data_IF_016455634355
#
_entry.id   IF_016455634355
#
_cell.length_a   1.000
_cell.length_b   1.000
_cell.length_c   1.000
_cell.angle_alpha   90.00
_cell.angle_beta   90.00
_cell.angle_gamma   90.00
#
_symmetry.space_group_name_H-M   'P 1'
#
loop_
_entity.id
_entity.type
_entity.pdbx_description
1 polymer ?
#
# COMPACT_ATOMS: atom_id res chain seq x y z
N UNK A 1 -6.23 -49.69 4.29
CA UNK A 1 -5.71 -48.27 5.20
C UNK A 1 -6.95 -48.57 5.77
N UNK A 2 -7.05 -48.93 7.61
CA UNK A 2 -7.78 -48.88 8.32
C UNK A 2 -8.16 -47.67 8.70
N UNK A 3 -9.33 -47.73 9.68
CA UNK A 3 -10.01 -46.39 9.84
C UNK A 3 -9.32 -45.70 10.56
N UNK A 4 -8.38 -45.99 11.71
CA UNK A 4 -7.60 -45.63 12.87
C UNK A 4 -6.46 -44.82 12.25
N UNK A 5 -5.75 -45.40 10.89
CA UNK A 5 -4.87 -44.91 10.22
C UNK A 5 -5.54 -43.74 9.75
N UNK A 6 -6.79 -43.54 9.21
CA UNK A 6 -7.32 -42.58 8.66
C UNK A 6 -7.55 -41.44 9.35
N UNK A 7 -8.13 -41.23 10.76
CA UNK A 7 -8.66 -40.67 11.62
C UNK A 7 -7.60 -40.07 12.25
N UNK A 8 -6.03 -40.38 11.94
CA UNK A 8 -4.88 -40.19 12.30
C UNK A 8 -4.36 -38.89 11.46
N UNK A 9 -4.38 -39.15 10.35
CA UNK A 9 -3.95 -38.43 9.25
C UNK A 9 -5.41 -37.13 9.33
N UNK A 10 -6.09 -37.22 9.61
CA UNK A 10 -7.38 -36.04 9.49
C UNK A 10 -6.69 -35.38 10.76
N UNK A 11 -6.46 -36.25 11.47
CA UNK A 11 -5.51 -35.05 12.90
C UNK A 11 -5.06 -34.11 12.74
N UNK A 12 -3.84 -35.14 11.74
CA UNK A 12 -2.68 -33.89 11.17
C UNK A 12 -3.10 -33.15 10.30
N UNK A 13 -3.64 -33.35 9.55
CA UNK A 13 -5.07 -32.08 8.90
C UNK A 13 -5.37 -31.18 9.00
N UNK A 14 -6.14 -31.79 10.65
CA UNK A 14 -6.70 -30.49 11.16
C UNK A 14 -5.22 -29.44 12.09
N UNK A 15 -4.47 -30.16 12.46
CA UNK A 15 -3.57 -29.38 13.04
C UNK A 15 -2.63 -28.28 11.91
N UNK A 16 -2.83 -29.03 10.82
CA UNK A 16 -1.98 -27.96 9.76
C UNK A 16 -2.27 -27.25 9.31
N UNK A 17 -3.75 -26.85 9.30
CA UNK A 17 -4.75 -25.96 9.33
C UNK A 17 -4.68 -24.32 9.51
N UNK A 18 -3.88 -24.82 10.96
CA UNK A 18 -2.97 -23.59 11.48
C UNK A 18 -2.44 -22.79 11.08
N UNK A 19 -1.72 -23.52 9.93
CA UNK A 19 -0.44 -22.36 8.72
C UNK A 19 -1.38 -21.96 7.95
N UNK A 20 -2.80 -21.60 7.79
CA UNK A 20 -3.45 -20.76 7.19
C UNK A 20 -3.27 -19.19 8.30
N UNK A 21 -3.38 -19.11 9.27
CA UNK A 21 -3.06 -18.24 10.03
C UNK A 21 -2.38 -17.43 10.65
N UNK A 22 -0.89 -18.01 10.72
CA UNK A 22 0.68 -17.98 10.20
C UNK A 22 1.24 -16.63 9.28
N UNK A 23 1.15 -15.44 9.65
CA UNK A 23 1.73 -14.24 8.91
C UNK A 23 2.68 -14.29 9.20
N UNK A 24 3.27 -13.82 7.37
CA UNK A 24 4.63 -13.32 7.32
C UNK A 24 5.04 -11.94 7.20
N UNK A 25 6.20 -12.14 7.36
CA UNK A 25 6.03 -10.19 7.10
C UNK A 25 5.98 -9.60 5.67
N UNK A 26 5.45 -10.08 4.78
CA UNK A 26 5.40 -10.09 3.57
C UNK A 26 3.84 -9.31 3.12
N UNK A 27 3.91 -8.61 2.60
CA UNK A 27 2.23 -8.29 1.72
C UNK A 27 2.11 -8.21 0.45
N UNK A 28 0.77 -8.80 0.01
CA UNK A 28 -0.55 -8.65 -1.41
C UNK A 28 -0.01 -6.92 -1.39
N UNK A 29 -0.43 -6.82 -3.06
CA UNK A 29 -0.54 -5.46 -3.60
C UNK A 29 -1.79 -5.17 -3.31
N UNK A 30 -2.86 -5.41 -1.93
CA UNK A 30 -3.72 -4.38 -1.46
C UNK A 30 -3.52 -4.40 0.01
N UNK A 31 -1.98 -4.65 0.46
CA UNK A 31 -1.21 -4.51 1.82
C UNK A 31 -1.84 -5.38 2.73
N UNK A 32 -2.74 -6.28 2.87
CA UNK A 32 -2.75 -7.45 3.87
C UNK A 32 -1.19 -7.94 3.92
N UNK A 33 -1.07 -8.78 5.06
CA UNK A 33 -0.04 -9.67 5.11
C UNK A 33 -0.51 -11.03 4.57
N UNK A 34 0.51 -11.45 3.66
CA UNK A 34 0.80 -12.83 3.76
C UNK A 34 0.60 -13.63 4.53
N UNK A 35 -0.15 -14.89 4.69
CA UNK A 35 0.42 -16.42 5.19
C UNK A 35 0.76 -17.28 4.52
N UNK A 36 1.27 -17.94 5.58
CA UNK A 36 2.29 -19.32 4.76
C UNK A 36 1.93 -19.88 4.09
N UNK A 37 0.86 -20.45 4.29
CA UNK A 37 -0.54 -20.96 3.38
C UNK A 37 -0.47 -20.15 2.19
N UNK A 38 -0.81 -19.07 1.82
CA UNK A 38 -0.52 -18.37 0.93
C UNK A 38 0.87 -18.03 -0.13
N UNK A 39 1.96 -17.77 0.69
CA UNK A 39 3.19 -18.72 0.46
C UNK A 39 3.62 -19.66 -0.72
N UNK A 40 3.56 -20.79 0.66
CA UNK A 40 2.94 -22.56 -0.11
C UNK A 40 2.46 -22.71 -1.36
N UNK A 41 1.43 -22.21 -1.16
CA UNK A 41 0.73 -22.13 -2.60
C UNK A 41 1.26 -21.19 -3.74
N UNK A 42 1.39 -20.34 -3.56
CA UNK A 42 2.15 -19.44 -4.88
C UNK A 42 3.57 -20.10 -5.26
N UNK A 43 3.98 -20.76 -4.31
CA UNK A 43 5.27 -21.77 -4.59
C UNK A 43 5.34 -22.52 -5.42
N UNK A 44 4.21 -23.37 -5.22
CA UNK A 44 3.49 -24.27 -5.89
C UNK A 44 3.19 -23.81 -7.09
N UNK A 45 2.87 -22.99 -7.59
CA UNK A 45 2.25 -22.19 -8.36
C UNK A 45 3.46 -21.78 -9.24
N UNK A 46 4.51 -21.56 -8.92
CA UNK A 46 5.72 -21.22 -9.23
C UNK A 46 6.35 -22.14 -9.59
N UNK A 47 6.42 -23.47 -9.18
CA UNK A 47 7.28 -24.43 -9.47
C UNK A 47 6.35 -24.84 -10.78
N UNK A 48 4.94 -25.04 -10.95
CA UNK A 48 4.40 -25.32 -12.17
C UNK A 48 4.14 -24.85 -13.47
N UNK A 49 4.89 -23.51 -13.34
CA UNK A 49 5.62 -22.46 -14.69
C UNK A 49 6.74 -22.84 -14.54
N UNK A 50 7.34 -23.14 -14.26
CA UNK A 50 9.14 -23.73 -14.36
C UNK A 50 9.09 -25.65 -14.60
N UNK A 51 7.95 -25.92 -14.44
CA UNK A 51 7.86 -27.90 -14.99
C UNK A 51 8.76 -28.24 -15.92
N UNK A 52 8.60 -27.55 -16.91
CA UNK A 52 9.04 -27.70 -18.52
C UNK A 52 10.48 -26.92 -18.37
N UNK A 53 11.14 -26.11 -17.40
CA UNK A 53 12.52 -25.52 -17.24
C UNK A 53 13.41 -26.62 -16.17
N UNK A 54 12.42 -27.68 -15.71
CA UNK A 54 12.76 -28.28 -14.17
C UNK A 54 12.80 -30.19 -14.93
N UNK A 55 12.68 -30.27 -16.22
CA UNK A 55 12.43 -31.90 -16.58
C UNK A 55 13.43 -32.54 -15.70
N UNK A 56 14.13 -32.53 -15.41
CA UNK A 56 15.12 -33.68 -14.97
C UNK A 56 14.92 -33.89 -13.55
N UNK A 57 14.17 -33.11 -13.14
CA UNK A 57 13.98 -33.26 -11.69
C UNK A 57 12.59 -34.19 -11.45
N UNK A 58 12.90 -34.68 -10.16
CA UNK A 58 11.60 -35.21 -9.88
C UNK A 58 10.64 -33.99 -9.32
N UNK A 59 9.31 -33.86 -10.58
CA UNK A 59 8.32 -32.85 -10.32
C UNK A 59 7.70 -33.21 -9.08
N UNK A 60 7.16 -34.39 -9.12
CA UNK A 60 6.26 -35.02 -7.56
C UNK A 60 6.80 -34.55 -6.48
N UNK A 61 8.56 -34.90 -6.69
CA UNK A 61 9.05 -34.34 -5.00
C UNK A 61 9.07 -33.09 -4.82
N UNK A 62 9.32 -32.08 -5.86
CA UNK A 62 9.49 -30.68 -5.74
C UNK A 62 8.06 -30.50 -5.15
N UNK A 63 7.19 -30.52 -5.87
CA UNK A 63 5.71 -30.23 -5.48
C UNK A 63 5.42 -30.86 -3.70
N UNK A 64 6.27 -31.80 -3.21
CA UNK A 64 5.98 -32.23 -2.43
C UNK A 64 6.74 -31.11 -1.04
N UNK A 65 8.30 -30.96 -1.17
CA UNK A 65 9.06 -30.28 -0.87
C UNK A 65 8.43 -29.05 -0.78
N UNK A 66 7.54 -28.27 -1.44
CA UNK A 66 7.08 -26.56 -1.59
C UNK A 66 5.72 -26.96 -0.53
N UNK A 67 5.11 -27.70 -0.68
CA UNK A 67 4.18 -28.21 0.51
C UNK A 67 4.81 -28.37 1.85
N UNK A 68 5.52 -28.89 2.29
CA UNK A 68 6.19 -29.20 3.18
C UNK A 68 6.92 -28.14 4.13
N UNK A 69 7.86 -27.41 3.20
CA UNK A 69 9.22 -26.61 3.68
C UNK A 69 8.77 -25.70 4.91
N UNK A 70 7.42 -25.20 5.08
CA UNK A 70 7.39 -24.35 6.55
C UNK A 70 6.31 -24.86 7.30
N UNK A 71 6.04 -26.38 6.91
CA UNK A 71 4.68 -27.05 7.51
C UNK A 71 5.31 -26.73 9.33
N UNK A 72 6.21 -26.90 9.95
CA UNK A 72 6.55 -26.44 11.39
C UNK A 72 6.45 -25.39 11.92
N UNK A 73 6.21 -24.17 11.02
CA UNK A 73 5.52 -22.97 11.24
C UNK A 73 4.03 -22.68 12.02
N UNK A 74 3.51 -23.83 11.77
CA UNK A 74 1.78 -24.25 12.17
C UNK A 74 1.83 -24.22 13.60
N UNK A 75 3.21 -24.50 14.69
CA UNK A 75 3.54 -24.56 15.91
C UNK A 75 3.76 -23.26 16.19
N UNK A 76 4.97 -22.56 16.65
CA UNK A 76 5.91 -21.58 16.61
C UNK A 76 5.44 -20.50 16.15
N UNK A 77 4.96 -20.70 14.25
CA UNK A 77 4.91 -18.93 13.63
C UNK A 77 5.88 -18.80 12.73
N UNK A 78 5.72 -17.90 11.55
CA UNK A 78 7.30 -17.54 10.87
C UNK A 78 8.07 -16.69 11.92
N UNK A 79 9.56 -16.53 11.56
CA UNK A 79 10.21 -15.91 12.28
C UNK A 79 10.88 -15.10 10.62
N UNK A 80 10.56 -13.78 10.38
CA UNK A 80 11.37 -13.51 9.49
C UNK A 80 13.03 -13.42 9.30
N UNK A 81 13.41 -13.86 8.06
CA UNK A 81 14.69 -13.66 7.88
C UNK A 81 15.61 -12.45 8.22
N UNK A 82 15.13 -11.19 8.64
CA UNK A 82 15.81 -10.17 9.13
C UNK A 82 15.46 -10.01 10.41
N UNK A 83 15.30 -11.27 10.99
CA UNK A 83 14.97 -10.95 12.52
C UNK A 83 15.53 -12.35 13.03
N UNK A 84 16.53 -13.19 12.13
CA UNK A 84 16.82 -14.29 12.55
C UNK A 84 18.46 -13.89 13.08
N UNK A 85 18.67 -14.84 14.45
CA UNK A 85 19.79 -14.78 15.16
C UNK A 85 20.88 -15.13 14.00
N UNK A 86 22.17 -14.93 14.28
CA UNK A 86 22.97 -16.05 12.88
C UNK A 86 23.33 -16.90 13.89
N UNK A 87 23.20 -18.23 13.62
CA UNK A 87 23.56 -19.35 14.34
C UNK A 87 22.08 -19.86 15.59
N UNK A 88 21.62 -19.20 15.17
CA UNK A 88 20.42 -19.78 16.32
C UNK A 88 19.71 -20.91 15.54
N UNK A 89 19.44 -21.87 15.85
CA UNK A 89 19.07 -23.22 15.92
C UNK A 89 17.53 -22.92 14.92
N UNK A 90 17.00 -22.37 14.39
CA UNK A 90 15.77 -21.90 13.90
C UNK A 90 15.59 -23.30 13.01
N UNK A 91 16.56 -23.92 12.42
CA UNK A 91 16.51 -25.64 11.60
C UNK A 91 15.90 -26.44 12.52
N UNK A 92 16.97 -26.45 14.07
CA UNK A 92 16.41 -27.33 14.79
C UNK A 92 15.23 -27.36 15.91
N UNK A 93 14.63 -25.87 15.94
CA UNK A 93 13.18 -25.60 16.20
C UNK A 93 12.00 -26.16 15.54
N UNK A 94 11.91 -25.89 13.98
CA UNK A 94 11.08 -25.75 13.51
C UNK A 94 11.14 -27.58 12.90
N UNK A 95 12.33 -28.28 13.18
CA UNK A 95 11.95 -29.63 12.89
C UNK A 95 11.35 -30.92 13.74
N UNK A 96 12.01 -29.97 15.22
CA UNK A 96 10.76 -29.92 16.57
C UNK A 96 9.37 -30.05 16.21
N UNK A 97 8.91 -28.40 16.09
CA UNK A 97 7.98 -28.33 15.74
C UNK A 97 7.44 -29.52 14.31
N UNK A 98 7.39 -29.52 13.24
CA UNK A 98 7.31 -30.91 12.36
C UNK A 98 6.90 -31.74 12.96
N UNK A 99 7.82 -32.48 13.96
CA UNK A 99 8.09 -33.90 14.60
C UNK A 99 6.51 -34.03 15.49
N UNK A 100 6.05 -32.61 15.97
CA UNK A 100 5.43 -32.48 17.25
C UNK A 100 3.93 -32.54 15.75
N UNK A 101 3.75 -31.40 15.04
CA UNK A 101 2.55 -31.45 14.47
C UNK A 101 2.57 -32.77 13.46
N UNK A 102 2.93 -34.04 13.24
CA UNK A 102 2.99 -35.09 12.48
C UNK A 102 3.28 -36.47 13.45
N UNK A 103 3.48 -35.96 14.97
CA UNK A 103 2.66 -36.98 16.00
C UNK A 103 1.38 -37.75 15.52
N UNK A 104 0.42 -37.23 15.04
CA UNK A 104 -0.32 -38.00 14.97
C UNK A 104 -0.29 -39.49 13.66
N UNK A 105 0.75 -39.04 12.94
CA UNK A 105 1.05 -39.93 11.82
C UNK A 105 1.43 -41.21 12.37
N UNK A 106 1.22 -42.46 11.65
CA UNK A 106 1.89 -43.63 11.55
C UNK A 106 3.27 -43.55 11.45
N UNK A 107 4.23 -43.85 11.77
CA UNK A 107 5.78 -43.62 11.59
C UNK A 107 5.88 -43.89 10.20
N UNK A 108 5.99 -44.89 8.76
CA UNK A 108 6.26 -44.98 7.70
C UNK A 108 5.94 -43.29 7.33
N UNK A 109 4.75 -42.94 7.98
CA UNK A 109 4.24 -41.25 6.87
C UNK A 109 4.97 -40.18 7.53
N UNK A 110 5.07 -40.33 8.95
CA UNK A 110 5.95 -39.19 9.87
C UNK A 110 7.32 -39.56 9.11
N UNK A 111 8.06 -40.37 9.03
CA UNK A 111 9.40 -40.36 9.05
C UNK A 111 9.47 -39.93 7.37
N UNK A 112 8.14 -40.47 6.70
CA UNK A 112 8.97 -39.70 4.91
C UNK A 112 8.47 -38.02 5.07
N UNK A 113 7.78 -37.99 5.73
CA UNK A 113 7.50 -36.04 5.89
C UNK A 113 8.65 -35.39 6.11
N UNK A 114 9.39 -36.36 7.90
CA UNK A 114 10.15 -35.51 8.18
C UNK A 114 11.70 -35.51 7.35
N UNK A 115 11.94 -37.03 6.41
CA UNK A 115 12.51 -36.73 5.50
C UNK A 115 12.70 -35.74 4.29
N UNK A 116 11.21 -35.36 4.02
CA UNK A 116 11.31 -34.54 3.30
C UNK A 116 11.87 -33.04 3.68
N UNK A 117 10.96 -32.69 4.50
CA UNK A 117 11.68 -31.75 5.30
C UNK A 117 13.27 -31.55 5.50
N UNK A 118 14.13 -32.23 6.02
CA UNK A 118 15.39 -32.76 6.21
C UNK A 118 16.05 -32.31 4.65
N UNK A 119 15.26 -33.05 3.79
CA UNK A 119 16.19 -32.91 2.73
C UNK A 119 15.94 -31.58 2.40
N UNK A 120 14.73 -30.74 2.16
CA UNK A 120 15.07 -29.29 2.18
C UNK A 120 15.64 -28.16 2.61
N UNK A 121 15.70 -28.71 4.54
CA UNK A 121 16.76 -27.56 5.06
C UNK A 121 18.25 -28.20 4.85
N UNK A 122 18.33 -28.92 4.93
CA UNK A 122 19.91 -28.68 4.22
C UNK A 122 20.32 -29.14 2.49
N UNK A 123 19.17 -28.87 2.02
CA UNK A 123 19.45 -28.21 0.35
C UNK A 123 20.20 -29.68 -0.44
N UNK A 124 20.03 -30.87 0.15
CA UNK A 124 20.77 -31.95 0.07
C UNK A 124 20.51 -32.44 -1.40
N UNK A 125 19.51 -32.37 -2.04
CA UNK A 125 19.03 -33.36 -3.55
C UNK A 125 19.17 -31.48 -4.27
N UNK A 126 18.79 -32.05 -5.82
CA UNK A 126 18.64 -31.23 -6.84
C UNK A 126 17.83 -30.67 -6.74
N UNK A 127 16.25 -31.02 -6.22
CA UNK A 127 14.43 -31.21 -5.74
C UNK A 127 14.80 -30.28 -5.00
N UNK A 128 15.67 -30.48 -3.46
CA UNK A 128 15.42 -29.37 -2.18
C UNK A 128 16.58 -28.38 -2.82
N UNK A 129 17.82 -27.80 -3.72
CA UNK A 129 18.29 -26.99 -4.26
C UNK A 129 17.41 -25.76 -5.14
N UNK A 130 16.24 -26.59 -5.91
CA UNK A 130 15.67 -25.71 -6.48
C UNK A 130 14.51 -25.13 -5.78
N UNK A 131 13.95 -26.21 -4.87
CA UNK A 131 12.99 -25.70 -4.08
C UNK A 131 12.83 -24.37 -2.92
N UNK A 132 14.68 -24.76 -2.50
CA UNK A 132 15.16 -23.59 -1.94
C UNK A 132 15.63 -22.24 -2.57
N UNK A 133 15.62 -22.42 -3.71
CA UNK A 133 15.83 -21.16 -4.56
C UNK A 133 14.64 -20.38 -5.11
N UNK A 134 13.90 -21.00 -5.25
CA UNK A 134 11.95 -21.21 -5.61
C UNK A 134 11.64 -20.29 -4.32
N UNK A 135 11.59 -21.04 -3.32
CA UNK A 135 11.13 -20.52 -1.88
C UNK A 135 11.89 -19.04 -2.05
N UNK A 136 13.07 -18.56 -1.85
CA UNK A 136 13.46 -17.41 -1.42
C UNK A 136 13.32 -16.60 -3.31
N UNK A 137 13.03 -16.39 -4.31
CA UNK A 137 12.37 -15.78 -5.39
C UNK A 137 10.83 -15.16 -5.14
N UNK A 138 10.13 -16.32 -4.69
CA UNK A 138 9.08 -16.04 -4.70
C UNK A 138 8.87 -14.89 -3.44
N UNK A 139 9.47 -15.28 -2.25
CA UNK A 139 9.57 -14.06 -1.29
C UNK A 139 9.97 -12.56 -1.97
N UNK A 140 10.61 -13.07 -2.76
CA UNK A 140 11.53 -11.48 -4.08
C UNK A 140 10.54 -10.86 -4.24
N UNK A 141 9.68 -11.57 -4.99
CA UNK A 141 8.10 -11.23 -5.67
C UNK A 141 7.36 -10.59 -4.98
N UNK A 142 7.30 -11.76 -3.96
CA UNK A 142 6.12 -10.96 -3.15
C UNK A 142 6.47 -9.21 -2.65
N UNK A 143 7.37 -9.42 -1.97
CA UNK A 143 8.10 -7.91 -1.49
C UNK A 143 7.78 -6.87 -2.72
N UNK A 144 8.65 -7.49 -4.21
CA UNK A 144 8.34 -6.34 -5.35
C UNK A 144 7.09 -5.98 -5.31
N UNK A 145 5.91 -6.72 -5.39
CA UNK A 145 4.29 -6.62 -5.59
C UNK A 145 3.92 -5.83 -4.10
N UNK A 146 4.30 -6.23 -3.06
CA UNK A 146 3.67 -5.65 -1.98
C UNK A 146 3.31 -4.38 -1.57
N UNK A 147 2.22 -3.93 -1.16
CA UNK A 147 2.05 -2.61 -0.68
C UNK A 147 2.77 -2.39 0.85
N UNK A 148 3.92 -2.29 1.12
CA UNK A 148 4.88 -2.62 2.05
C UNK A 148 4.98 -0.94 2.58
N UNK A 149 5.50 -0.96 3.63
CA UNK A 149 5.36 -0.04 4.52
C UNK A 149 6.44 0.99 4.07
N UNK A 150 6.42 2.06 4.29
CA UNK A 150 7.14 3.66 3.76
C UNK A 150 8.41 3.64 4.26
N UNK A 151 8.99 2.25 5.32
CA UNK A 151 10.41 2.23 6.06
C UNK A 151 10.87 1.40 5.44
N UNK A 152 10.36 0.22 4.40
CA UNK A 152 10.47 -1.45 4.31
C UNK A 152 11.54 -1.08 3.24
N UNK A 153 12.35 -2.30 3.91
CA UNK A 153 14.02 -1.79 3.52
C UNK A 153 14.35 -3.57 2.06
N UNK A 154 13.96 -2.00 1.31
CA UNK A 154 13.64 -3.39 -0.46
C UNK A 154 15.49 -3.72 -0.48
N UNK A 155 16.80 -3.15 0.11
CA UNK A 155 18.09 -3.23 -0.18
C UNK A 155 18.16 -4.62 0.12
N UNK A 156 17.42 -5.26 1.47
CA UNK A 156 18.17 -6.58 2.16
C UNK A 156 17.60 -7.45 0.92
N UNK A 157 16.90 -7.09 0.31
CA UNK A 157 16.53 -8.02 -0.82
C UNK A 157 17.82 -8.92 -2.00
N UNK A 158 18.58 -7.53 -2.75
CA UNK A 158 19.60 -7.58 -2.87
C UNK A 158 20.46 -8.46 -2.81
N UNK A 159 20.87 -9.17 -1.35
CA UNK A 159 21.87 -10.05 -1.13
C UNK A 159 20.60 -11.09 -0.72
N UNK A 160 19.69 -11.21 0.26
CA UNK A 160 19.09 -12.36 0.36
C UNK A 160 18.95 -13.07 -0.95
N UNK A 161 19.50 -14.75 -0.12
CA UNK A 161 18.69 -16.12 -0.69
C UNK A 161 19.55 -16.12 -2.10
N UNK A 162 21.22 -15.23 -2.10
CA UNK A 162 21.97 -15.18 -3.46
C UNK A 162 22.56 -16.60 -3.22
N UNK A 163 23.22 -17.16 -2.46
CA UNK A 163 23.76 -18.70 -2.45
C UNK A 163 22.50 -19.84 -3.09
N UNK A 164 21.31 -19.47 -2.57
CA UNK A 164 20.56 -20.18 -3.90
C UNK A 164 20.45 -20.13 -5.29
N UNK A 165 19.81 -19.07 -5.07
CA UNK A 165 19.58 -18.60 -6.58
C UNK A 165 20.18 -18.05 -7.59
N UNK A 166 21.45 -18.28 -6.90
CA UNK A 166 22.93 -17.96 -8.16
C UNK A 166 23.33 -19.17 -8.60
N UNK A 167 22.75 -20.76 -8.02
CA UNK A 167 23.38 -22.29 -7.75
C UNK A 167 22.96 -22.81 -9.43
N UNK A 168 22.19 -22.21 -10.23
CA UNK A 168 21.25 -22.61 -11.29
C UNK A 168 20.88 -21.55 -12.04
N UNK A 169 21.67 -21.66 -13.68
CA UNK A 169 21.18 -21.29 -14.34
C UNK A 169 20.18 -19.99 -14.60
N UNK A 170 19.13 -21.04 -14.60
CA UNK A 170 17.48 -20.58 -14.46
C UNK A 170 17.10 -19.60 -13.71
N UNK A 171 17.83 -19.83 -12.38
CA UNK A 171 17.14 -19.20 -11.01
C UNK A 171 18.09 -17.69 -10.70
N UNK A 172 18.98 -17.95 -11.61
CA UNK A 172 20.10 -16.55 -11.83
C UNK A 172 19.19 -15.99 -12.51
N UNK A 173 18.93 -15.93 -13.60
CA UNK A 173 17.81 -15.18 -14.63
C UNK A 173 16.69 -14.76 -13.72
N UNK A 174 15.82 -15.72 -13.26
CA UNK A 174 15.07 -14.82 -12.64
C UNK A 174 15.12 -13.98 -11.49
N UNK A 175 15.96 -14.20 -11.03
CA UNK A 175 17.16 -13.43 -9.57
C UNK A 175 16.92 -11.57 -10.17
N UNK A 176 18.06 -12.27 -11.76
CA UNK A 176 18.66 -10.87 -11.99
C UNK A 176 17.01 -9.91 -12.83
N UNK A 177 16.12 -10.51 -13.03
CA UNK A 177 14.95 -9.91 -13.02
C UNK A 177 14.21 -8.93 -11.79
N UNK A 178 13.94 -10.16 -11.07
CA UNK A 178 13.85 -9.72 -9.18
C UNK A 178 14.46 -8.52 -8.94
N UNK A 179 15.78 -8.41 -8.96
CA UNK A 179 16.85 -7.56 -8.71
C UNK A 179 16.31 -6.35 -9.25
N UNK A 180 16.44 -6.13 -10.48
CA UNK A 180 15.68 -5.08 -11.62
C UNK A 180 14.14 -4.55 -10.92
N UNK A 181 13.43 -5.29 -10.43
CA UNK A 181 11.99 -4.93 -9.78
C UNK A 181 12.47 -4.32 -8.57
N UNK A 182 13.18 -5.22 -7.80
CA UNK A 182 13.58 -4.42 -6.12
C UNK A 182 14.50 -2.69 -6.66
N UNK A 183 15.41 -3.08 -7.36
CA UNK A 183 15.95 -1.81 -7.69
C UNK A 183 15.26 -0.36 -8.05
N UNK A 184 13.95 -0.93 -8.94
CA UNK A 184 13.03 0.19 -9.18
C UNK A 184 12.04 0.55 -7.93
N UNK A 185 12.17 -0.21 -7.41
CA UNK A 185 11.42 -0.08 -5.83
C UNK A 185 12.23 0.86 -5.16
N UNK A 186 13.18 0.37 -4.68
CA UNK A 186 14.19 1.21 -3.84
C UNK A 186 14.04 3.11 -4.56
N UNK A 187 13.94 3.28 -6.18
CA UNK A 187 14.22 4.53 -6.26
C UNK A 187 13.29 5.27 -6.09
N UNK A 188 11.76 4.71 -6.99
CA UNK A 188 10.57 4.91 -6.29
C UNK A 188 10.25 5.62 -4.93
N UNK A 189 10.78 4.25 -3.86
CA UNK A 189 10.56 5.08 -2.32
C UNK A 189 11.56 6.21 -1.82
N UNK A 190 12.86 6.23 -2.37
CA UNK A 190 13.78 7.07 -2.42
C UNK A 190 13.03 8.68 -3.08
N UNK A 191 12.16 8.62 -4.25
CA UNK A 191 11.77 9.50 -4.87
C UNK A 191 10.57 9.95 -4.12
N UNK A 192 9.26 9.39 -3.56
CA UNK A 192 8.74 9.75 -2.20
C UNK A 192 9.24 10.14 -1.69
N UNK A 193 10.66 9.77 -0.69
CA UNK A 193 10.38 10.00 0.29
C UNK A 193 10.87 11.87 0.14
N UNK A 194 11.66 12.23 -1.25
CA UNK A 194 12.28 13.13 -1.37
C UNK A 194 11.22 14.27 -1.97
N UNK A 195 10.34 13.62 -2.31
CA UNK A 195 8.96 14.56 -2.74
C UNK A 195 8.42 15.66 -1.99
N UNK A 196 8.36 17.12 -2.20
CA UNK A 196 7.99 18.04 -0.97
C UNK A 196 6.69 17.55 -0.27
N UNK A 197 5.99 17.64 0.37
CA UNK A 197 4.88 17.46 1.37
C UNK A 197 3.45 17.97 0.64
N UNK A 198 2.62 17.18 -0.03
CA UNK A 198 1.29 17.87 -0.48
C UNK A 198 0.89 19.53 0.25
N UNK A 199 0.58 20.14 -0.74
CA UNK A 199 -0.01 21.18 -0.07
C UNK A 199 -0.93 21.00 1.17
N UNK A 200 -0.94 21.78 1.63
CA UNK A 200 -2.04 21.51 3.23
C UNK A 200 -3.30 22.30 2.69
N UNK A 201 -4.72 21.94 3.22
CA UNK A 201 -5.97 22.36 3.15
C UNK A 201 -5.76 24.29 2.89
N UNK A 202 -4.97 24.94 3.81
CA UNK A 202 -4.55 25.88 4.15
C UNK A 202 -3.87 26.78 2.85
N UNK A 203 -3.17 25.95 2.32
CA UNK A 203 -2.45 26.21 1.51
C UNK A 203 -3.08 26.28 -0.20
N UNK A 204 -4.12 25.76 -0.34
CA UNK A 204 -5.08 25.29 -1.33
C UNK A 204 -5.83 26.19 -1.81
N UNK A 205 -6.42 26.86 -0.20
CA UNK A 205 -7.81 27.74 -0.12
C UNK A 205 -6.36 29.28 -0.10
N UNK A 206 -5.67 29.15 0.47
CA UNK A 206 -4.24 30.70 0.23
C UNK A 206 -4.28 30.79 -1.32
N UNK A 207 -3.70 29.84 -2.23
CA UNK A 207 -3.60 29.57 -3.49
C UNK A 207 -4.38 30.39 -4.46
N UNK A 208 -6.16 29.84 -4.04
CA UNK A 208 -7.19 30.15 -4.40
C UNK A 208 -7.93 31.75 -4.40
N UNK A 209 -7.47 31.98 -2.86
CA UNK A 209 -7.76 33.74 -2.40
C UNK A 209 -7.05 34.42 -3.27
N UNK A 210 -5.32 34.33 -3.46
CA UNK A 210 -4.36 35.20 -4.11
C UNK A 210 -4.60 34.88 -5.53
N UNK A 211 -5.03 33.73 -6.27
CA UNK A 211 -5.87 34.01 -7.86
C UNK A 211 -7.24 34.74 -7.73
N UNK A 212 -7.95 34.55 -7.07
CA UNK A 212 -9.11 35.49 -6.51
C UNK A 212 -8.95 37.02 -6.73
N UNK A 213 -7.97 37.32 -5.75
CA UNK A 213 -7.21 38.78 -5.76
C UNK A 213 -6.55 39.57 -6.57
N UNK A 214 -5.55 38.64 -7.21
CA UNK A 214 -5.52 38.70 -8.57
C UNK A 214 -6.01 38.74 -10.38
N UNK A 215 -7.61 38.37 -10.11
CA UNK A 215 -8.39 38.35 -11.03
C UNK A 215 -8.26 37.26 -12.35
N UNK A 216 -6.84 36.28 -12.12
CA UNK A 216 -6.30 34.96 -12.89
C UNK A 216 -7.58 34.41 -12.84
N UNK A 217 -8.30 33.38 -13.40
CA UNK A 217 -9.52 32.65 -13.75
C UNK A 217 -8.31 31.43 -14.06
N UNK A 218 -7.16 31.38 -14.87
CA UNK A 218 -6.41 29.89 -15.05
C UNK A 218 -5.21 29.82 -13.79
N UNK A 219 -5.14 30.49 -13.18
CA UNK A 219 -4.66 30.37 -11.58
C UNK A 219 -5.30 29.52 -10.56
N UNK A 220 -6.84 30.31 -10.50
CA UNK A 220 -7.51 30.45 -9.69
C UNK A 220 -8.37 28.67 -10.08
N UNK A 221 -8.36 28.01 -11.01
CA UNK A 221 -9.39 26.88 -11.13
C UNK A 221 -8.83 25.84 -10.92
N UNK A 222 -7.06 25.37 -11.21
CA UNK A 222 -6.60 24.75 -10.89
C UNK A 222 -6.82 23.63 -9.13
N UNK A 223 -6.70 25.00 -7.74
CA UNK A 223 -7.08 24.63 -6.69
C UNK A 223 -8.90 24.08 -6.89
N UNK A 224 -9.24 23.90 -7.65
CA UNK A 224 -10.77 23.26 -7.31
C UNK A 224 -10.98 21.93 -8.08
N UNK A 225 -11.61 21.29 -7.39
CA UNK A 225 -11.93 19.32 -7.70
C UNK A 225 -12.42 19.43 -8.99
N UNK A 226 -12.72 18.48 -9.76
CA UNK A 226 -12.97 18.27 -11.30
C UNK A 226 -14.38 18.42 -10.88
N UNK A 227 -15.00 17.67 -9.77
CA UNK A 227 -16.30 17.53 -9.29
C UNK A 227 -16.76 18.26 -8.82
N UNK A 228 -16.47 19.52 -8.14
CA UNK A 228 -16.39 20.53 -6.94
C UNK A 228 -18.06 21.05 -7.26
N UNK A 229 -18.13 21.36 -5.78
CA UNK A 229 -20.12 21.93 -5.25
C UNK A 229 -19.23 23.29 -5.03
N UNK A 230 -19.82 23.88 -5.11
CA UNK A 230 -20.10 26.11 -4.86
C UNK A 230 -21.70 26.13 -3.87
N UNK A 231 -21.46 26.73 -2.97
CA UNK A 231 -22.63 26.97 -1.97
C UNK A 231 -22.99 28.41 -1.29
N UNK A 232 -24.45 28.60 -1.89
CA UNK A 232 -24.64 30.03 -0.97
C UNK A 232 -25.21 28.88 0.69
N UNK A 233 -24.43 29.60 1.86
CA UNK A 233 -24.75 28.97 2.99
C UNK A 233 -26.17 29.43 3.44
N UNK A 234 -27.29 28.16 3.67
CA UNK A 234 -26.66 26.84 4.34
C UNK A 234 -26.53 25.72 3.03
N UNK A 235 -27.16 25.69 1.94
CA UNK A 235 -27.39 24.35 1.01
C UNK A 235 -27.72 24.85 -0.11
N UNK A 236 -27.84 26.04 -0.84
CA UNK A 236 -28.25 26.28 -1.93
C UNK A 236 -26.82 26.13 -2.52
N UNK A 237 -27.27 25.08 -3.68
CA UNK A 237 -26.50 25.17 -4.66
C UNK A 237 -26.31 25.90 -5.96
N UNK A 238 -25.16 26.61 -6.22
CA UNK A 238 -25.24 27.89 -6.84
C UNK A 238 -24.50 27.23 -8.59
N UNK A 239 -23.53 26.63 -8.07
CA UNK A 239 -22.55 25.40 -9.38
C UNK A 239 -22.24 24.12 -8.81
N UNK A 240 -22.00 23.57 -10.23
CA UNK A 240 -21.33 22.43 -9.66
C UNK A 240 -20.52 22.14 -10.91
N UNK A 241 -19.23 21.53 -10.22
CA UNK A 241 -18.25 21.56 -11.57
C UNK A 241 -17.59 22.28 -11.72
N UNK A 242 -16.39 22.51 -12.30
CA UNK A 242 -15.04 23.81 -12.78
C UNK A 242 -15.65 24.19 -13.31
N UNK A 243 -16.39 24.32 -14.80
CA UNK A 243 -17.00 24.66 -16.15
C UNK A 243 -17.72 25.75 -15.32
N UNK A 244 -19.00 25.31 -14.57
CA UNK A 244 -19.67 26.41 -13.81
C UNK A 244 -18.99 27.36 -12.83
N UNK A 245 -18.53 26.89 -11.92
CA UNK A 245 -17.76 27.68 -11.21
C UNK A 245 -16.53 28.77 -11.80
N UNK A 246 -16.19 28.37 -13.16
CA UNK A 246 -15.29 29.32 -14.16
C UNK A 246 -16.09 30.42 -14.55
N UNK A 247 -17.30 29.85 -15.15
CA UNK A 247 -18.41 30.87 -16.00
C UNK A 247 -18.62 31.94 -14.53
N UNK A 248 -19.03 31.55 -13.64
CA UNK A 248 -19.65 32.77 -12.16
C UNK A 248 -18.25 33.40 -12.16
N UNK A 249 -17.04 32.53 -11.91
CA UNK A 249 -15.87 33.43 -11.28
C UNK A 249 -15.52 34.72 -12.24
N UNK A 250 -15.81 33.88 -13.49
CA UNK A 250 -15.29 35.19 -15.03
C UNK A 250 -15.84 36.45 -15.20
N UNK A 251 -17.61 36.59 -14.55
CA UNK A 251 -18.25 37.29 -14.38
C UNK A 251 -17.72 38.45 -13.20
N UNK A 252 -17.37 38.07 -12.25
CA UNK A 252 -17.15 38.74 -11.02
C UNK A 252 -15.81 39.19 -11.04
N UNK A 253 -15.01 38.84 -11.84
CA UNK A 253 -13.20 39.30 -12.50
C UNK A 253 -13.60 39.77 -13.26
N UNK A 254 -14.90 40.66 -13.69
CA UNK A 254 -14.72 41.82 -13.99
C UNK A 254 -15.41 43.31 -13.45
N UNK A 255 -15.11 42.59 -11.92
CA UNK A 255 -15.70 43.90 -11.15
C UNK A 255 -14.31 44.38 -10.81
N UNK A 256 -14.12 46.06 -10.89
CA UNK A 256 -12.71 46.48 -11.08
C UNK A 256 -12.34 46.51 -10.00
N UNK A 257 -12.86 46.67 -8.63
CA UNK A 257 -12.34 47.17 -7.34
C UNK A 257 -12.32 45.97 -6.44
N UNK A 258 -12.81 44.15 -6.99
CA UNK A 258 -13.14 43.31 -6.39
C UNK A 258 -11.71 43.05 -5.40
N UNK A 259 -11.34 42.75 -4.28
CA UNK A 259 -10.57 42.56 -3.38
C UNK A 259 -11.00 41.79 -2.31
N UNK A 260 -10.55 40.31 -2.19
CA UNK A 260 -10.61 39.52 -0.86
C UNK A 260 -10.04 39.44 0.18
N UNK A 261 -9.63 40.59 1.32
CA UNK A 261 -8.86 40.24 2.51
C UNK A 261 -8.99 39.49 3.78
N UNK A 262 -8.49 38.62 3.70
CA UNK A 262 -8.40 37.63 4.91
C UNK A 262 -8.20 38.60 6.07
N UNK A 263 -9.38 38.14 7.01
CA UNK A 263 -9.29 38.72 8.49
C UNK A 263 -9.00 37.60 9.10
N UNK A 264 -9.36 35.89 9.45
CA UNK A 264 -8.79 34.95 10.17
C UNK A 264 -9.18 33.68 9.17
N UNK A 265 -7.89 32.65 9.62
CA UNK A 265 -8.50 31.33 9.15
C UNK A 265 -8.02 30.18 10.55
N UNK A 266 -9.51 29.26 9.92
CA UNK A 266 -8.91 28.49 10.99
C UNK A 266 -9.04 27.10 9.48
N UNK A 267 -8.51 26.04 10.07
CA UNK A 267 -8.11 25.13 10.09
C UNK A 267 -8.38 23.71 10.84
N UNK A 268 -9.27 22.60 10.41
CA UNK A 268 -9.51 21.35 11.22
C UNK A 268 -9.56 20.48 10.02
N UNK A 269 -8.70 19.29 10.03
CA UNK A 269 -8.72 18.67 9.04
C UNK A 269 -8.47 19.00 7.79
N UNK A 270 -9.40 18.09 7.01
CA UNK A 270 -9.91 18.56 5.49
C UNK A 270 -10.46 19.60 5.45
N UNK A 271 -11.10 20.58 6.42
CA UNK A 271 -11.98 21.71 6.47
C UNK A 271 -10.74 23.47 6.71
N UNK A 272 -11.49 24.04 6.04
CA UNK A 272 -10.79 25.72 5.88
C UNK A 272 -12.18 26.18 6.10
N UNK A 273 -11.81 27.28 7.04
CA UNK A 273 -12.74 28.64 7.43
C UNK A 273 -12.16 29.97 7.27
N UNK A 274 -12.49 31.02 6.34
CA UNK A 274 -12.15 32.09 5.88
C UNK A 274 -13.34 33.36 6.56
N UNK A 275 -12.94 34.31 7.20
CA UNK A 275 -13.17 35.27 7.44
C UNK A 275 -12.61 36.18 6.63
N UNK A 276 -13.36 36.76 5.72
CA UNK A 276 -12.62 37.90 4.99
C UNK A 276 -13.90 39.02 4.93
N UNK A 277 -13.18 40.01 4.40
CA UNK A 277 -13.90 41.05 4.16
C UNK A 277 -13.73 41.57 2.29
N UNK A 278 -14.89 41.29 1.75
CA UNK A 278 -14.54 41.48 0.26
C UNK A 278 -15.22 42.91 0.32
N UNK A 279 -13.98 43.68 -0.86
CA UNK A 279 -14.75 45.44 -1.96
C UNK A 279 -15.17 44.62 -3.07
N UNK A 280 -16.45 45.11 -2.94
CA UNK A 280 -17.29 45.38 -4.16
C UNK A 280 -17.62 46.86 -4.90
N UNK A 281 -18.03 46.85 -5.96
CA UNK A 281 -19.18 47.32 -6.77
C UNK A 281 -20.68 47.40 -6.38
N UNK A 282 -20.87 48.02 -5.95
CA UNK A 282 -22.81 47.61 -5.53
C UNK A 282 -23.31 48.69 -6.26
N UNK A 283 -24.72 48.52 -6.35
CA UNK A 283 -25.67 49.65 -7.36
C UNK A 283 -25.28 51.24 -6.72
N UNK A 284 -25.21 51.50 -5.16
CA UNK A 284 -24.97 52.85 -4.70
C UNK A 284 -23.82 53.03 -4.80
N UNK A 285 -22.85 52.15 -5.33
CA UNK A 285 -20.75 52.79 -5.13
C UNK A 285 -20.34 51.81 -5.15
N UNK A 286 -19.03 51.98 -4.39
CA UNK A 286 -18.06 51.31 -3.61
C UNK A 286 -18.16 50.59 -2.07
N UNK A 287 -18.06 49.49 -2.05
CA UNK A 287 -18.35 49.25 -0.51
C UNK A 287 -17.46 47.56 -0.04
N UNK A 288 -17.97 47.03 1.15
CA UNK A 288 -17.38 46.45 1.12
C UNK A 288 -18.50 45.03 2.40
N UNK A 289 -18.00 44.06 1.92
CA UNK A 289 -19.09 42.64 2.84
C UNK A 289 -18.36 42.03 3.09
N UNK A 290 -18.77 41.77 4.90
CA UNK A 290 -18.37 40.37 5.75
C UNK A 290 -18.67 39.08 4.55
N UNK A 291 -17.57 38.21 4.50
CA UNK A 291 -18.00 37.11 4.06
C UNK A 291 -17.13 35.75 4.96
N UNK A 292 -18.10 34.66 5.25
CA UNK A 292 -17.60 33.37 6.27
C UNK A 292 -17.37 32.77 4.44
N UNK A 293 -16.34 32.25 4.59
CA UNK A 293 -16.04 30.97 3.28
C UNK A 293 -15.77 29.99 4.02
N UNK A 294 -16.53 28.79 3.79
CA UNK A 294 -16.09 27.54 4.18
C UNK A 294 -15.45 26.47 3.06
N UNK A 295 -14.68 26.09 3.57
CA UNK A 295 -13.97 24.94 2.44
C UNK A 295 -13.61 23.51 2.74
N UNK A 296 -14.17 22.43 1.88
CA UNK A 296 -13.64 21.07 2.12
C UNK A 296 -12.19 20.30 0.99
N UNK A 297 -11.86 20.19 1.36
CA UNK A 297 -10.43 20.39 0.02
C UNK A 297 -10.27 18.57 0.83
N UNK A 298 -10.17 18.34 -0.56
CA UNK A 298 -9.56 16.75 -0.67
C UNK A 298 -8.99 16.93 -1.95
N UNK A 299 -7.25 15.50 -1.68
CA UNK A 299 -6.76 15.30 -2.86
C UNK A 299 -5.27 16.65 -3.54
N UNK A 300 -5.94 17.43 -2.94
CA UNK A 300 -4.95 19.21 -2.33
C UNK A 300 -6.29 19.85 -3.56
N UNK A 301 -7.40 19.33 -3.47
CA UNK A 301 -8.77 20.37 -3.93
C UNK A 301 -9.45 20.54 -3.46
N UNK A 302 -9.90 21.77 -3.86
CA UNK A 302 -11.31 22.16 -2.99
C UNK A 302 -12.75 21.42 -3.68
N UNK A 303 -12.99 20.47 -2.94
CA UNK A 303 -13.89 19.62 -3.58
C UNK A 303 -15.64 20.45 -3.53
N UNK A 304 -15.40 21.19 -2.05
CA UNK A 304 -16.75 21.77 -1.53
C UNK A 304 -16.48 23.17 -1.42
N UNK A 305 -17.32 24.45 -1.36
CA UNK A 305 -17.37 25.97 -0.73
C UNK A 305 -18.72 26.14 -0.21
N UNK A 306 -19.29 26.69 0.93
CA UNK A 306 -19.85 27.36 1.17
C UNK A 306 -19.40 29.05 1.58
N UNK A 307 -20.63 30.05 1.09
CA UNK A 307 -20.37 31.35 1.51
C UNK A 307 -21.46 31.93 2.12
N UNK A 308 -21.51 32.44 3.03
CA UNK A 308 -22.27 33.63 3.83
C UNK A 308 -21.92 34.94 3.65
N UNK A 309 -22.46 35.34 2.86
CA UNK A 309 -22.61 37.05 2.78
C UNK A 309 -23.10 37.70 3.97
N UNK A 310 -22.46 38.86 5.13
CA UNK A 310 -22.93 39.76 5.29
C UNK A 310 -23.62 40.95 4.86
N UNK A 311 -24.03 41.47 5.47
CA UNK A 311 -24.73 43.28 5.01
C UNK A 311 -23.49 44.12 4.48
N UNK A 312 -23.62 44.37 3.08
CA UNK A 312 -23.19 45.91 2.40
C UNK A 312 -22.53 47.03 3.71
N UNK A 313 -21.60 46.82 3.20
CA UNK A 313 -21.43 48.70 3.67
C UNK A 313 -20.83 49.49 3.03
N UNK A 314 -21.28 50.50 2.61
CA UNK A 314 -20.60 51.63 1.42
C UNK A 314 -19.60 52.80 1.24
N UNK A 315 -18.84 52.74 1.12
CA UNK A 315 -17.36 53.77 1.49
C UNK A 315 -18.23 54.99 1.10
N UNK A 316 -18.56 55.99 1.66
CA UNK A 316 -19.08 57.20 2.07
C UNK A 316 -20.19 57.05 2.64
N UNK A 317 -21.43 56.02 3.36
CA UNK A 317 -22.75 56.69 3.97
C UNK A 317 -22.19 57.37 5.55
N UNK A 318 -22.69 58.50 5.74
CA UNK A 318 -22.91 59.06 6.75
C UNK A 318 -23.17 58.44 8.09
N UNK A 319 -22.54 58.27 9.31
CA UNK A 319 -23.13 57.48 10.28
C UNK A 319 -24.50 58.50 10.81
#
# INVERSE_FOLDING_TARGET
MDTDTLSRRLEFLRQAEKLKDVLRSARSSGGRQESTAEHTWRLCLMAMMLEEDLADLDFTRILRLCVIHDLGEAIHGDIPATQQPPGAGKGAQERLDLLQLASPLDAPARDRLLALWDDYENAASPEARAVKAMDKLETLLQHNQGANAPDFDYAFNLDYGRKHTDALPLFREIRRLLDADTEARIRQQAAERAAPPAPSPADVVQRQLDAYNARDIDAFMPAWAQDCEYYAFPDTLLARGRAQIRERHLERFKEPDLHGRLVHRMVNGDMVVDQEVVTRNFADGRGEVDVVAIYEVRDGQIAKAWFRLGAPRLHGGSA
#
